data_IF_309151817855
#
_entry.id   IF_309151817855
#
_cell.length_a   1.000
_cell.length_b   1.000
_cell.length_c   1.000
_cell.angle_alpha   90.00
_cell.angle_beta   90.00
_cell.angle_gamma   90.00
#
_symmetry.space_group_name_H-M   'P 1'
#
loop_
_entity.id
_entity.type
_entity.pdbx_description
1 polymer ?
#
# COMPACT_ATOMS: atom_id res chain seq x y z
N UNK A 1 -10.84 -2.86 -17.41
CA UNK A 1 -12.09 -2.44 -16.32
C UNK A 1 -11.78 -3.72 -15.57
N UNK A 2 -11.12 -5.18 -15.43
CA UNK A 2 -10.80 -5.93 -14.37
C UNK A 2 -9.34 -5.39 -14.04
N UNK A 3 -8.28 -4.63 -14.85
CA UNK A 3 -7.11 -4.57 -14.13
C UNK A 3 -7.39 -3.51 -13.00
N UNK A 4 -8.21 -2.72 -13.47
CA UNK A 4 -8.51 -1.17 -12.37
C UNK A 4 -8.88 -2.02 -10.98
N UNK A 5 -10.16 -3.04 -11.04
CA UNK A 5 -10.65 -3.70 -10.24
C UNK A 5 -9.45 -4.31 -8.78
N UNK A 6 -8.14 -4.48 -9.62
CA UNK A 6 -7.13 -5.51 -8.98
C UNK A 6 -6.35 -4.40 -7.91
N UNK A 7 -6.22 -3.17 -8.91
CA UNK A 7 -5.86 -2.18 -8.52
C UNK A 7 -5.94 -1.03 -7.26
N UNK A 8 -7.69 -1.01 -7.52
CA UNK A 8 -8.48 -0.63 -6.26
C UNK A 8 -8.55 -1.38 -5.48
N UNK A 9 -8.23 -2.54 -5.48
CA UNK A 9 -8.53 -3.64 -3.98
C UNK A 9 -6.78 -3.61 -3.24
N UNK A 10 -5.78 -3.53 -4.23
CA UNK A 10 -4.09 -3.00 -3.88
C UNK A 10 -3.91 -1.80 -3.11
N UNK A 11 -4.78 -0.87 -3.36
CA UNK A 11 -4.73 0.48 -2.48
C UNK A 11 -5.47 0.37 -1.82
N UNK A 12 -7.09 -0.18 -1.42
CA UNK A 12 -7.66 -0.22 -0.16
C UNK A 12 -7.05 -1.21 0.68
N UNK A 13 -5.97 -2.50 0.23
CA UNK A 13 -4.88 -3.23 1.43
C UNK A 13 -4.20 -1.66 1.91
N UNK A 14 -3.47 -1.01 1.32
CA UNK A 14 -2.28 -0.24 1.55
C UNK A 14 -2.93 0.70 2.61
N UNK A 15 -4.38 1.03 1.99
CA UNK A 15 -4.79 2.61 2.86
C UNK A 15 -5.13 1.91 4.13
N UNK A 16 -5.88 0.79 4.39
CA UNK A 16 -6.30 -0.20 5.45
C UNK A 16 -4.87 -0.18 6.68
N UNK A 17 -3.69 -0.65 6.14
CA UNK A 17 -2.39 -1.26 6.63
C UNK A 17 -2.12 0.67 7.04
N UNK A 18 -2.05 1.25 6.49
CA UNK A 18 -1.49 2.45 7.25
C UNK A 18 -2.50 2.93 8.25
N UNK A 19 -3.79 3.18 8.03
CA UNK A 19 -4.66 3.62 9.09
C UNK A 19 -4.13 2.82 10.19
N UNK A 20 -4.16 1.14 9.98
CA UNK A 20 -3.68 0.34 11.57
C UNK A 20 -3.29 0.51 12.12
N UNK A 21 -1.53 1.08 11.52
CA UNK A 21 -0.29 0.92 12.42
C UNK A 21 -0.01 2.52 12.48
N UNK A 22 -0.20 3.53 11.54
CA UNK A 22 0.00 4.78 11.88
C UNK A 22 -1.34 5.86 12.26
N UNK A 23 -2.48 5.67 12.45
CA UNK A 23 -4.04 5.77 13.06
C UNK A 23 -4.26 7.33 12.26
N UNK A 24 -3.40 7.14 11.11
CA UNK A 24 -4.06 8.51 10.21
C UNK A 24 -3.97 8.37 9.06
N UNK A 25 -4.32 8.84 7.89
CA UNK A 25 -4.16 9.09 6.64
C UNK A 25 -2.92 10.33 6.22
N UNK A 26 -2.62 11.34 6.89
CA UNK A 26 -1.82 12.74 6.89
C UNK A 26 -0.61 11.76 6.22
N UNK A 27 -0.11 12.32 4.79
CA UNK A 27 1.07 11.80 4.72
C UNK A 27 2.67 12.03 5.48
N UNK A 28 2.14 13.38 5.30
CA UNK A 28 3.07 14.33 6.63
C UNK A 28 3.43 13.73 7.87
N UNK A 29 2.38 13.20 8.22
CA UNK A 29 2.27 12.61 10.23
C UNK A 29 2.78 11.32 9.74
N UNK A 30 2.48 10.44 8.47
CA UNK A 30 2.56 9.33 8.69
C UNK A 30 3.99 9.17 8.18
N UNK A 31 4.96 10.15 7.19
CA UNK A 31 6.19 10.16 6.92
C UNK A 31 7.53 10.27 7.95
N UNK A 32 6.63 11.24 9.13
CA UNK A 32 7.32 11.68 10.70
C UNK A 32 7.73 10.29 11.12
N UNK A 33 6.63 9.79 11.22
CA UNK A 33 6.26 8.17 12.17
C UNK A 33 6.87 6.83 11.60
N UNK A 34 7.41 7.10 10.44
CA UNK A 34 7.89 5.75 9.39
C UNK A 34 9.63 5.32 9.94
N UNK A 35 10.29 6.13 10.66
CA UNK A 35 11.22 6.00 11.63
C UNK A 35 10.60 4.87 12.83
N UNK A 36 9.57 4.61 13.34
CA UNK A 36 9.45 4.24 14.68
C UNK A 36 8.71 2.73 14.45
N UNK A 37 8.36 2.48 12.84
CA UNK A 37 7.87 1.21 12.67
C UNK A 37 9.40 0.34 11.93
N UNK A 38 10.56 1.16 11.46
CA UNK A 38 11.38 0.15 10.52
C UNK A 38 11.06 -0.94 11.06
N UNK A 39 10.85 -1.34 12.38
CA UNK A 39 11.93 -2.86 12.83
C UNK A 39 10.29 -3.68 13.02
N UNK A 40 9.00 -3.21 12.43
CA UNK A 40 7.93 -3.78 12.08
C UNK A 40 7.65 -4.78 11.67
N UNK A 41 7.45 -5.77 11.78
CA UNK A 41 7.44 -6.78 10.53
C UNK A 41 5.71 -7.64 10.56
N UNK A 42 5.10 -7.81 9.70
CA UNK A 42 4.19 -8.64 9.06
C UNK A 42 4.36 -10.04 8.59
N UNK A 43 3.89 -10.83 9.66
CA UNK A 43 3.74 -12.07 9.27
C UNK A 43 2.95 -12.23 8.36
N UNK A 44 2.95 -12.80 6.60
CA UNK A 44 2.65 -13.12 6.01
C UNK A 44 2.57 -14.17 5.27
N UNK A 45 2.13 -15.39 5.49
CA UNK A 45 1.24 -16.82 4.51
C UNK A 45 2.61 -17.40 5.21
N UNK A 46 3.32 -17.35 6.54
CA UNK A 46 4.70 -17.96 7.19
C UNK A 46 5.74 -17.36 6.24
N UNK A 47 6.02 -16.11 6.10
CA UNK A 47 7.20 -15.37 6.01
C UNK A 47 6.88 -13.93 6.69
N UNK A 48 8.33 -13.63 6.99
CA UNK A 48 7.99 -12.09 7.75
C UNK A 48 8.09 -10.59 6.58
N UNK A 49 7.58 -9.85 6.53
CA UNK A 49 8.10 -8.62 5.72
C UNK A 49 7.96 -7.45 6.32
N UNK A 50 9.17 -6.79 6.21
CA UNK A 50 8.83 -5.26 6.64
C UNK A 50 6.92 -4.77 6.52
N UNK A 51 6.80 -4.10 7.47
CA UNK A 51 5.63 -3.30 7.76
C UNK A 51 5.62 -2.86 6.30
N UNK A 52 6.78 -1.45 6.03
CA UNK A 52 6.91 -0.58 4.72
C UNK A 52 6.46 -1.38 3.30
N UNK A 53 7.57 -2.71 3.58
CA UNK A 53 7.71 -3.20 2.43
C UNK A 53 6.09 -3.35 1.70
N UNK A 54 5.64 -3.76 3.00
CA UNK A 54 4.06 -4.20 2.14
C UNK A 54 3.21 -3.15 1.87
N UNK A 55 3.25 -2.18 2.55
CA UNK A 55 2.63 -1.05 2.56
C UNK A 55 2.60 -0.48 1.29
N UNK A 56 3.75 -0.46 0.85
CA UNK A 56 5.06 0.62 -0.34
C UNK A 56 4.57 -0.43 -1.72
N UNK A 57 4.62 -1.93 -1.44
CA UNK A 57 3.61 -2.96 -2.22
C UNK A 57 2.72 -2.88 -2.84
N UNK A 58 1.89 -2.74 -1.67
CA UNK A 58 0.16 -2.41 -2.35
C UNK A 58 -0.06 -1.07 -2.81
N UNK A 59 0.59 -0.19 -2.26
CA UNK A 59 0.18 1.04 -3.20
C UNK A 59 1.35 1.67 -3.94
N UNK A 60 2.03 1.03 -4.73
CA UNK A 60 2.50 0.52 -6.31
C UNK A 60 1.78 -0.67 -6.99
N UNK A 61 1.15 -1.50 -6.81
CA UNK A 61 0.00 -2.09 -7.24
C UNK A 61 -1.42 -1.30 -7.59
N UNK A 62 -1.91 -0.72 -6.48
CA UNK A 62 -2.82 0.57 -6.46
C UNK A 62 -2.54 1.61 -8.10
N UNK A 63 -1.15 2.10 -7.56
CA UNK A 63 -0.87 3.06 -8.86
C UNK A 63 -0.77 2.40 -10.02
N UNK A 64 -0.39 1.37 -10.32
CA UNK A 64 -0.12 0.81 -11.33
C UNK A 64 -1.66 0.13 -12.28
N UNK A 65 -2.28 -0.48 -11.39
CA UNK A 65 -3.65 -0.68 -12.15
C UNK A 65 -4.43 0.53 -12.39
N UNK A 66 -4.37 1.82 -11.82
CA UNK A 66 -4.97 3.25 -12.05
C UNK A 66 -4.35 3.14 -13.14
N UNK A 67 -3.36 3.25 -13.58
CA UNK A 67 -2.52 4.17 -14.95
C UNK A 67 -2.41 3.15 -16.14
N UNK A 68 -2.47 1.96 -15.98
CA UNK A 68 -2.81 0.70 -16.90
C UNK A 68 -4.06 1.06 -17.71
N UNK A 69 -4.97 1.94 -17.16
CA UNK A 69 -6.09 2.55 -17.88
C UNK A 69 -6.12 3.27 -18.66
N UNK A 70 -4.55 4.52 -18.29
CA UNK A 70 -4.08 5.75 -18.64
C UNK A 70 -3.88 5.86 -20.44
N UNK A 71 -3.06 4.48 -20.55
CA UNK A 71 -1.80 4.31 -21.78
C UNK A 71 -2.54 3.49 -22.93
N UNK A 72 -3.91 2.30 -22.74
CA UNK A 72 -4.37 1.51 -23.74
C UNK A 72 -5.78 2.04 -23.94
N UNK A 73 -6.09 3.46 -24.55
CA UNK A 73 -7.26 4.02 -25.19
C UNK A 73 -6.64 3.19 -26.36
N UNK A 74 -6.78 2.02 -26.93
CA UNK A 74 -7.23 1.21 -28.65
C UNK A 74 -7.77 0.19 -27.69
#
# INVERSE_FOLDING_TARGET
MIVNRIGDFGLAIAIFTIYSYFQTLDYGVVFSLVPFFKETTLAFFSFEISLLDFIGFFLFIGAVGKSAQLGLHT
#
